data_IF_126408036595
#
_entry.id   IF_126408036595
#
_cell.length_a   1.000
_cell.length_b   1.000
_cell.length_c   1.000
_cell.angle_alpha   90.00
_cell.angle_beta   90.00
_cell.angle_gamma   90.00
#
_symmetry.space_group_name_H-M   'P 1'
#
loop_
_entity.id
_entity.type
_entity.pdbx_description
1 polymer ?
#
# COMPACT_ATOMS: atom_id res chain seq x y z
N UNK A 1 18.04 0.58 10.84
CA UNK A 1 18.40 -0.36 12.12
C UNK A 1 20.02 0.33 12.03
N UNK A 2 20.95 0.82 10.96
CA UNK A 2 22.48 1.10 11.17
C UNK A 2 22.55 2.42 11.84
N UNK A 3 21.60 3.14 11.55
CA UNK A 3 22.20 4.66 11.85
C UNK A 3 21.70 4.65 13.76
N UNK A 4 21.08 3.79 14.10
CA UNK A 4 20.47 4.07 15.73
C UNK A 4 21.67 3.60 16.21
N UNK A 5 22.46 2.41 15.59
CA UNK A 5 22.97 1.45 16.65
C UNK A 5 24.99 2.68 16.61
N UNK A 6 24.84 2.92 15.89
CA UNK A 6 25.88 4.25 15.34
C UNK A 6 26.24 5.16 16.43
N UNK A 7 24.92 5.44 16.61
CA UNK A 7 24.11 6.48 17.84
C UNK A 7 24.53 6.66 19.35
N UNK A 8 24.38 4.94 19.83
CA UNK A 8 24.69 4.53 21.18
C UNK A 8 26.09 4.07 21.26
N UNK A 9 27.09 3.88 20.17
CA UNK A 9 28.03 3.28 20.49
C UNK A 9 28.97 4.68 20.34
N UNK A 10 28.60 6.27 19.88
CA UNK A 10 29.43 7.47 19.77
C UNK A 10 29.10 8.30 21.36
N UNK A 11 27.56 8.13 21.89
CA UNK A 11 27.40 8.26 23.36
C UNK A 11 28.11 7.34 24.27
N UNK A 12 28.03 6.64 24.16
CA UNK A 12 28.78 5.26 25.35
C UNK A 12 30.34 6.30 24.97
N UNK A 13 30.80 6.27 24.11
CA UNK A 13 32.47 6.63 24.14
C UNK A 13 32.29 7.91 24.50
N UNK A 14 31.27 9.04 24.23
CA UNK A 14 31.44 10.33 25.28
C UNK A 14 31.70 10.16 26.74
N UNK A 15 30.24 9.45 26.75
CA UNK A 15 30.13 8.87 28.27
C UNK A 15 31.81 8.62 29.15
N UNK A 16 32.14 7.61 28.51
CA UNK A 16 33.39 6.70 29.11
C UNK A 16 34.31 7.93 29.33
N UNK A 17 34.74 8.74 27.93
CA UNK A 17 35.58 9.97 27.64
C UNK A 17 35.55 10.94 28.76
N UNK A 18 34.57 11.58 28.92
CA UNK A 18 33.96 12.43 29.71
C UNK A 18 34.37 11.98 31.87
N UNK A 19 33.88 10.54 31.57
CA UNK A 19 34.47 10.56 32.98
C UNK A 19 35.68 9.88 33.17
N UNK A 20 36.67 9.55 32.12
CA UNK A 20 38.10 9.77 32.15
C UNK A 20 38.01 10.85 32.42
N UNK A 21 38.28 11.90 31.91
CA UNK A 21 37.96 13.42 32.32
C UNK A 21 38.19 13.62 33.78
N UNK A 22 37.14 13.70 34.20
CA UNK A 22 37.04 13.71 35.52
C UNK A 22 37.67 13.18 36.33
N UNK A 23 38.02 11.90 36.56
CA UNK A 23 38.78 11.00 37.14
C UNK A 23 40.12 11.49 36.66
N UNK A 24 40.93 11.88 35.49
CA UNK A 24 42.19 12.45 35.66
C UNK A 24 42.29 13.50 35.96
N UNK A 25 41.14 14.70 36.27
CA UNK A 25 41.32 15.51 37.07
C UNK A 25 41.53 15.60 38.15
N UNK A 26 40.87 14.75 39.19
CA UNK A 26 40.84 14.28 40.42
C UNK A 26 41.52 13.97 40.71
N UNK A 27 42.09 12.97 40.31
CA UNK A 27 43.28 12.11 40.23
C UNK A 27 44.68 12.71 40.02
N UNK A 28 44.86 14.31 39.33
CA UNK A 28 45.94 14.98 39.19
C UNK A 28 45.72 16.27 40.48
N UNK A 29 44.87 15.88 41.62
CA UNK A 29 44.41 16.87 42.71
C UNK A 29 44.16 18.16 42.51
N UNK A 30 43.00 18.13 41.76
CA UNK A 30 42.29 19.14 41.47
C UNK A 30 41.03 18.83 42.19
N UNK A 31 40.20 19.77 43.30
CA UNK A 31 39.80 19.68 44.21
C UNK A 31 38.45 20.85 43.42
N UNK A 32 37.35 21.03 44.53
CA UNK A 32 35.76 21.52 44.27
C UNK A 32 35.73 22.53 45.50
N UNK A 33 35.24 23.36 45.47
CA UNK A 33 35.00 24.40 46.43
C UNK A 33 34.18 24.21 47.41
N UNK A 34 33.23 23.61 46.87
CA UNK A 34 31.94 22.97 48.09
C UNK A 34 32.53 21.91 48.85
N UNK A 35 33.42 20.86 48.34
CA UNK A 35 33.58 19.84 49.00
C UNK A 35 34.93 19.92 49.67
N UNK A 36 34.96 19.86 50.17
CA UNK A 36 36.65 19.09 51.50
C UNK A 36 37.10 18.05 50.91
N UNK A 37 38.32 17.70 50.84
CA UNK A 37 38.59 16.72 51.22
C UNK A 37 39.06 15.78 49.45
N UNK A 38 38.43 16.07 48.72
CA UNK A 38 38.50 15.70 47.13
C UNK A 38 39.64 15.10 46.74
N UNK A 39 40.44 16.35 46.60
CA UNK A 39 42.27 15.93 46.06
C UNK A 39 42.98 14.81 47.21
N UNK A 40 42.54 14.77 48.25
CA UNK A 40 43.28 13.64 49.07
C UNK A 40 42.00 12.24 49.20
N UNK A 41 41.44 12.11 48.24
CA UNK A 41 40.19 11.27 48.38
C UNK A 41 40.90 10.00 47.75
N UNK A 42 40.36 8.90 48.02
CA UNK A 42 40.79 7.80 47.44
C UNK A 42 40.27 7.50 45.97
N UNK A 43 40.43 6.38 45.19
CA UNK A 43 39.97 6.20 43.76
C UNK A 43 38.31 6.08 44.05
N UNK A 44 38.37 5.00 45.12
CA UNK A 44 36.41 5.21 45.25
C UNK A 44 35.61 6.73 45.27
N UNK A 45 36.16 7.96 46.15
CA UNK A 45 35.69 9.15 46.23
C UNK A 45 35.85 9.64 44.89
N UNK A 46 37.08 9.81 43.83
CA UNK A 46 37.05 10.02 42.38
C UNK A 46 36.18 9.03 41.90
N UNK A 47 35.74 8.12 41.89
CA UNK A 47 34.40 7.76 41.18
C UNK A 47 33.10 8.38 41.30
N UNK A 48 33.10 8.50 42.78
CA UNK A 48 31.97 9.09 43.07
C UNK A 48 31.45 9.98 43.08
N UNK A 49 32.84 10.83 43.16
CA UNK A 49 32.43 12.75 42.62
C UNK A 49 32.45 12.55 40.63
N UNK A 50 32.55 11.44 40.07
CA UNK A 50 33.02 11.77 38.58
C UNK A 50 31.78 11.26 37.88
N UNK A 51 30.99 10.42 38.64
CA UNK A 51 29.91 9.77 38.65
C UNK A 51 28.79 11.07 38.68
N UNK A 52 28.69 11.63 39.91
CA UNK A 52 28.19 12.50 40.30
C UNK A 52 27.86 13.38 39.26
N UNK A 53 28.84 14.31 38.19
CA UNK A 53 28.72 14.82 37.29
C UNK A 53 27.65 14.94 36.17
N UNK A 54 27.51 13.39 36.27
CA UNK A 54 26.50 13.10 35.25
C UNK A 54 24.77 13.10 35.91
N UNK A 55 24.47 13.37 36.94
CA UNK A 55 23.33 13.28 37.87
C UNK A 55 23.03 14.62 38.27
N UNK A 56 22.03 15.13 37.54
CA UNK A 56 21.54 16.43 37.85
C UNK A 56 21.74 17.47 38.68
N UNK A 57 22.66 17.01 40.13
CA UNK A 57 22.78 17.57 40.85
C UNK A 57 24.25 17.86 41.18
N UNK A 58 25.42 18.03 40.19
CA UNK A 58 26.06 18.45 40.07
C UNK A 58 26.18 19.96 40.66
N UNK A 59 25.66 20.79 40.54
CA UNK A 59 25.71 21.78 40.67
C UNK A 59 26.36 22.17 42.29
N UNK A 60 26.10 21.28 42.97
CA UNK A 60 26.43 21.34 44.18
C UNK A 60 28.26 20.79 44.76
N UNK A 61 28.44 20.46 43.87
CA UNK A 61 30.37 20.77 43.75
C UNK A 61 30.92 22.16 43.76
N UNK A 62 30.38 22.78 43.23
CA UNK A 62 31.29 24.46 43.24
C UNK A 62 32.34 24.28 42.14
N UNK A 63 33.08 25.37 41.58
CA UNK A 63 34.00 25.35 40.94
C UNK A 63 35.44 24.51 41.23
N UNK A 64 35.93 24.25 39.86
CA UNK A 64 37.54 23.55 39.96
C UNK A 64 38.24 24.30 41.09
N UNK A 65 38.58 23.64 41.61
CA UNK A 65 40.27 24.73 42.73
C UNK A 65 41.44 23.74 42.93
N UNK A 66 42.21 24.61 42.60
CA UNK A 66 43.83 24.02 43.20
C UNK A 66 44.30 22.67 41.87
N UNK A 67 45.14 22.20 42.30
CA UNK A 67 45.74 21.39 40.67
C UNK A 67 46.31 22.05 39.93
N UNK A 68 46.65 21.60 38.82
CA UNK A 68 47.58 21.98 37.31
C UNK A 68 46.44 22.50 36.68
N UNK A 69 46.60 23.60 36.31
CA UNK A 69 45.56 24.69 35.00
C UNK A 69 45.10 23.43 33.80
N UNK A 70 46.02 22.26 33.31
CA UNK A 70 45.39 21.54 32.32
C UNK A 70 44.07 20.53 32.94
N UNK A 71 44.53 20.06 34.30
CA UNK A 71 43.99 19.16 34.60
C UNK A 71 42.41 20.03 35.00
N UNK A 72 42.27 21.06 35.46
CA UNK A 72 41.72 22.01 35.84
C UNK A 72 40.78 22.42 34.43
N UNK A 73 41.10 22.28 33.53
CA UNK A 73 40.37 22.66 32.49
C UNK A 73 39.71 21.65 31.72
N UNK A 74 40.33 20.09 31.94
CA UNK A 74 39.49 19.19 32.20
C UNK A 74 38.41 18.78 33.04
N UNK A 75 38.26 19.09 34.01
CA UNK A 75 37.61 18.87 34.86
C UNK A 75 36.03 19.93 34.53
N UNK A 76 36.44 21.40 33.49
CA UNK A 76 35.24 22.21 33.31
C UNK A 76 34.59 21.64 32.25
N UNK A 77 35.43 20.70 31.46
CA UNK A 77 34.72 20.39 30.08
C UNK A 77 33.62 19.08 30.68
N UNK A 78 34.43 18.22 31.78
CA UNK A 78 33.28 17.45 32.23
C UNK A 78 32.04 17.84 32.60
N UNK A 79 32.18 19.06 33.46
CA UNK A 79 31.21 19.62 34.05
C UNK A 79 30.07 20.00 33.15
N UNK A 80 30.45 20.58 32.33
CA UNK A 80 29.36 21.08 30.89
C UNK A 80 28.74 19.76 30.12
N UNK A 81 29.68 18.85 29.61
CA UNK A 81 29.82 17.47 28.76
C UNK A 81 29.16 16.67 29.49
N UNK A 82 28.92 16.20 30.94
CA UNK A 82 28.29 15.42 31.40
C UNK A 82 26.70 15.37 31.38
N UNK A 83 26.12 16.86 32.06
CA UNK A 83 24.88 17.31 32.17
C UNK A 83 23.83 17.23 30.82
N UNK A 84 25.00 17.18 29.43
CA UNK A 84 24.73 17.64 28.27
C UNK A 84 24.00 16.47 27.73
N UNK A 85 25.35 14.75 27.95
CA UNK A 85 24.95 13.30 27.61
C UNK A 85 23.97 13.06 28.16
N UNK A 86 23.53 13.39 29.90
CA UNK A 86 22.69 13.01 30.03
C UNK A 86 21.40 13.14 29.99
N UNK A 87 21.19 14.83 30.01
CA UNK A 87 19.85 15.36 29.37
C UNK A 87 19.43 14.80 28.22
N UNK A 88 20.18 14.96 26.82
CA UNK A 88 20.02 14.51 25.45
C UNK A 88 19.67 12.95 26.04
N UNK A 89 20.18 12.14 26.53
CA UNK A 89 19.97 10.71 26.97
C UNK A 89 18.41 10.73 27.43
N UNK A 90 17.98 11.30 28.51
CA UNK A 90 16.45 11.46 28.85
C UNK A 90 15.95 11.89 27.96
N UNK A 91 15.95 13.11 27.42
CA UNK A 91 14.84 13.62 26.13
C UNK A 91 14.71 12.56 24.86
N UNK A 92 15.72 11.50 24.59
CA UNK A 92 15.38 11.11 23.47
C UNK A 92 14.81 9.68 24.13
N UNK A 93 14.87 9.42 25.55
CA UNK A 93 13.65 8.39 26.24
C UNK A 93 12.32 8.94 26.50
N UNK A 94 12.60 10.43 26.59
CA UNK A 94 11.26 11.11 26.27
C UNK A 94 10.02 11.36 25.23
N UNK A 95 11.13 11.32 24.41
CA UNK A 95 10.30 11.31 22.91
C UNK A 95 9.78 10.00 22.57
N UNK A 96 10.73 9.20 22.68
CA UNK A 96 10.33 7.78 21.92
C UNK A 96 9.17 7.51 22.74
N UNK A 97 8.76 7.58 24.35
CA UNK A 97 7.86 6.90 24.98
C UNK A 97 6.57 8.07 24.08
N UNK A 98 6.95 9.01 23.75
CA UNK A 98 5.86 10.32 23.28
C UNK A 98 5.21 9.52 22.24
N UNK A 99 5.71 9.14 21.48
CA UNK A 99 5.44 7.89 19.88
C UNK A 99 5.17 9.09 19.24
N UNK A 100 6.70 9.89 18.45
CA UNK A 100 6.36 10.51 17.53
C UNK A 100 6.10 10.65 16.66
N UNK A 101 5.40 9.53 16.42
CA UNK A 101 4.76 9.18 15.11
C UNK A 101 3.31 9.58 14.83
N UNK A 102 2.27 9.79 16.25
CA UNK A 102 1.26 10.18 16.23
C UNK A 102 1.75 11.68 16.29
N UNK A 103 2.04 12.42 16.68
CA UNK A 103 2.52 14.04 17.18
C UNK A 103 2.76 14.25 15.45
N UNK A 104 3.49 13.76 14.59
CA UNK A 104 3.98 13.87 13.60
C UNK A 104 2.33 13.84 12.08
N UNK A 105 1.89 12.85 12.63
CA UNK A 105 0.49 13.20 12.27
C UNK A 105 -0.39 13.67 12.47
N UNK A 106 -0.48 14.11 13.80
CA UNK A 106 -1.23 15.34 14.12
C UNK A 106 -0.77 16.79 13.58
N UNK A 107 0.40 16.59 13.17
CA UNK A 107 0.40 17.94 12.80
C UNK A 107 0.80 17.88 10.98
N UNK A 108 0.16 17.05 10.72
CA UNK A 108 0.33 16.85 9.02
C UNK A 108 -0.51 18.02 8.64
N UNK A 109 -0.64 18.75 7.94
CA UNK A 109 -1.48 19.49 6.92
C UNK A 109 -1.32 19.35 5.10
N UNK A 110 -2.55 19.54 4.62
CA UNK A 110 -2.52 19.50 3.09
C UNK A 110 -1.75 18.49 2.65
N UNK A 111 -2.55 17.30 3.19
CA UNK A 111 -1.47 15.83 3.25
C UNK A 111 -2.33 14.76 2.46
N UNK A 112 -2.54 14.02 2.40
CA UNK A 112 -2.93 12.14 1.58
C UNK A 112 -3.08 11.39 2.52
N UNK A 113 -3.98 10.67 3.68
CA UNK A 113 -3.75 9.93 4.41
C UNK A 113 -4.15 8.97 3.06
N UNK A 114 -3.12 7.64 3.09
CA UNK A 114 -3.06 6.33 2.45
C UNK A 114 -3.24 5.41 3.53
N UNK A 115 -4.42 4.45 3.71
CA UNK A 115 -4.34 3.44 4.66
C UNK A 115 -4.00 2.04 3.94
N UNK A 116 -3.19 1.61 4.26
CA UNK A 116 -3.25 0.11 3.48
C UNK A 116 -1.75 0.35 2.81
N UNK A 117 -0.34 -0.22 3.09
CA UNK A 117 0.20 0.26 2.66
C UNK A 117 1.30 -1.34 1.87
N UNK A 118 -0.26 -1.92 1.63
CA UNK A 118 0.20 -3.44 0.31
C UNK A 118 0.20 -3.03 -0.92
N UNK A 119 -0.14 -4.19 -2.10
CA UNK A 119 0.14 -4.13 -3.34
C UNK A 119 -0.04 -2.33 -3.93
N UNK A 120 -1.90 -2.54 -3.88
CA UNK A 120 -2.03 -1.68 -3.80
C UNK A 120 -1.84 0.07 -3.46
N UNK A 121 -1.62 0.28 -2.25
CA UNK A 121 -0.94 1.50 -1.82
C UNK A 121 0.20 1.79 -2.54
N UNK A 122 0.99 0.58 -2.45
CA UNK A 122 1.96 0.89 -3.57
C UNK A 122 2.27 1.42 -4.83
N UNK A 123 1.47 1.03 -5.63
CA UNK A 123 0.68 1.46 -6.93
C UNK A 123 0.51 3.01 -6.91
N UNK A 124 -0.45 3.41 -5.72
CA UNK A 124 -1.27 4.30 -5.40
C UNK A 124 -0.13 5.58 -5.34
N UNK A 125 0.89 5.46 -4.32
CA UNK A 125 1.98 6.07 -4.07
C UNK A 125 2.75 6.36 -5.18
N UNK A 126 3.46 5.84 -5.88
CA UNK A 126 3.78 5.92 -6.86
C UNK A 126 3.17 6.73 -7.99
N UNK A 127 1.83 6.05 -8.46
CA UNK A 127 1.04 7.05 -8.85
C UNK A 127 1.36 8.34 -8.83
N UNK A 128 0.68 8.66 -7.26
CA UNK A 128 0.33 9.94 -7.02
C UNK A 128 2.28 10.77 -6.45
N UNK A 129 3.25 9.83 -6.63
CA UNK A 129 4.90 10.80 -6.35
C UNK A 129 4.89 11.30 -8.13
N UNK A 130 4.19 10.56 -9.02
CA UNK A 130 4.75 11.07 -10.30
C UNK A 130 3.85 12.27 -11.01
N UNK A 131 2.86 12.40 -10.15
CA UNK A 131 1.66 13.47 -10.41
C UNK A 131 1.80 14.92 -9.71
N UNK A 132 2.26 14.48 -8.08
CA UNK A 132 2.35 15.45 -6.59
C UNK A 132 3.66 15.14 -6.23
N UNK A 133 4.78 15.29 -6.93
CA UNK A 133 6.04 15.00 -5.57
C UNK A 133 6.29 15.97 -4.61
N UNK A 134 5.29 16.99 -4.53
CA UNK A 134 5.80 17.72 -2.92
C UNK A 134 3.97 17.63 -2.15
N UNK A 135 3.40 16.42 -2.15
CA UNK A 135 2.14 16.51 -1.54
C UNK A 135 2.58 16.00 -0.31
N UNK A 136 2.76 16.45 0.68
CA UNK A 136 2.99 15.33 2.18
C UNK A 136 1.39 13.87 1.83
N UNK A 137 2.70 12.82 2.39
CA UNK A 137 1.78 11.92 2.33
C UNK A 137 1.90 11.33 3.99
N UNK A 138 0.50 10.92 4.61
CA UNK A 138 0.72 9.97 5.88
C UNK A 138 0.01 8.70 5.21
N UNK A 139 0.93 7.35 5.78
CA UNK A 139 0.82 6.02 5.40
C UNK A 139 0.18 5.45 6.75
N UNK A 140 -0.86 4.77 6.92
CA UNK A 140 -1.32 4.08 7.97
C UNK A 140 -1.42 2.47 7.42
N UNK A 141 -0.57 1.56 8.35
CA UNK A 141 -0.46 0.34 8.33
C UNK A 141 -0.69 -0.35 9.75
N UNK A 142 -1.29 -1.44 10.17
CA UNK A 142 -0.92 -2.36 11.17
C UNK A 142 0.68 -2.50 11.24
N UNK A 143 0.87 -2.99 10.46
CA UNK A 143 2.74 -4.18 10.10
C UNK A 143 3.48 -2.95 9.84
N UNK A 144 3.55 -2.91 10.90
CA UNK A 144 5.76 -1.42 10.89
C UNK A 144 6.57 -2.24 10.10
N UNK A 145 6.88 -3.67 10.30
CA UNK A 145 8.10 -4.30 9.65
C UNK A 145 7.71 -4.73 8.15
N UNK A 146 6.41 -4.63 7.69
CA UNK A 146 6.60 -4.93 5.80
C UNK A 146 7.47 -4.36 5.43
N UNK A 147 8.14 -5.38 4.66
CA UNK A 147 9.04 -4.55 3.61
C UNK A 147 8.41 -2.93 2.58
N UNK A 148 7.33 -3.15 2.07
CA UNK A 148 6.65 -2.05 1.29
C UNK A 148 6.62 -0.44 2.27
N UNK A 149 6.37 -1.22 3.67
CA UNK A 149 6.41 0.71 4.37
C UNK A 149 7.52 1.34 4.67
N UNK A 150 9.08 0.13 4.38
CA UNK A 150 10.07 1.27 4.04
C UNK A 150 9.78 1.54 2.69
N UNK A 151 9.89 1.20 1.54
CA UNK A 151 10.01 1.13 0.58
C UNK A 151 9.00 2.61 0.49
N UNK A 152 7.96 2.84 1.03
CA UNK A 152 7.16 3.64 1.05
C UNK A 152 7.67 4.92 1.75
N UNK A 153 8.32 4.68 2.76
CA UNK A 153 9.29 5.98 3.67
C UNK A 153 10.83 6.60 2.81
N UNK A 154 11.48 5.31 2.12
CA UNK A 154 12.52 5.21 1.46
C UNK A 154 12.78 6.23 -0.14
N UNK A 155 11.33 5.96 -0.80
CA UNK A 155 11.53 5.95 -2.12
C UNK A 155 9.98 7.55 -1.96
N UNK A 156 8.97 7.32 -1.54
CA UNK A 156 7.87 8.17 -1.45
C UNK A 156 7.60 9.24 -0.68
N UNK A 157 8.69 8.94 0.14
CA UNK A 157 8.66 10.16 1.78
C UNK A 157 7.63 9.99 1.99
N UNK A 158 7.34 9.07 2.08
CA UNK A 158 5.13 8.95 3.45
C UNK A 158 5.96 8.77 4.57
N UNK A 159 5.36 9.52 5.38
CA UNK A 159 5.08 9.73 6.94
C UNK A 159 4.62 8.39 7.71
N UNK A 160 4.90 7.47 8.47
CA UNK A 160 4.56 6.52 8.67
C UNK A 160 3.81 6.11 10.23
N UNK A 161 2.50 6.20 9.99
CA UNK A 161 1.68 5.62 11.51
C UNK A 161 1.45 4.22 11.43
N UNK A 162 2.28 3.67 12.47
CA UNK A 162 1.90 2.10 12.83
C UNK A 162 0.36 1.79 13.24
N UNK A 163 -0.62 1.94 13.35
CA UNK A 163 -1.93 1.99 13.98
C UNK A 163 -3.26 1.59 13.07
N UNK A 164 -3.96 0.59 14.13
CA UNK A 164 -5.25 0.30 13.94
C UNK A 164 -6.09 1.07 13.35
N UNK A 165 -6.92 1.56 11.93
CA UNK A 165 -7.39 3.10 11.34
C UNK A 165 -8.61 2.36 12.20
N UNK A 166 -9.14 1.11 12.71
CA UNK A 166 -10.68 0.94 13.29
C UNK A 166 -10.85 1.98 14.34
N UNK A 167 -9.89 1.92 15.12
CA UNK A 167 -9.99 2.67 16.40
C UNK A 167 -9.71 4.18 16.05
N UNK A 168 -11.36 4.74 16.84
CA UNK A 168 -11.20 6.34 16.72
C UNK A 168 -10.21 6.92 16.99
N UNK A 169 -9.33 7.08 18.36
CA UNK A 169 -8.21 7.51 18.94
C UNK A 169 -6.79 7.17 17.70
N UNK A 170 -6.68 6.30 16.48
CA UNK A 170 -6.25 6.81 15.20
C UNK A 170 -6.93 7.51 14.39
N UNK A 171 -8.10 7.93 14.45
CA UNK A 171 -8.85 8.29 13.10
C UNK A 171 -8.42 9.80 13.52
N UNK A 172 -8.60 10.09 15.08
CA UNK A 172 -8.35 11.23 15.56
C UNK A 172 -6.88 12.50 15.88
N UNK A 173 -6.38 11.28 15.12
CA UNK A 173 -4.60 11.72 15.16
C UNK A 173 -3.98 11.96 13.31
N UNK A 174 -4.86 11.26 12.58
CA UNK A 174 -4.43 11.84 11.55
C UNK A 174 -5.03 13.12 10.51
N UNK A 175 -5.29 14.12 11.70
CA UNK A 175 -5.53 15.56 10.96
C UNK A 175 -6.48 15.70 10.19
N UNK A 176 -7.90 14.93 10.10
CA UNK A 176 -8.11 14.62 8.98
C UNK A 176 -8.99 16.16 8.15
N UNK A 177 -8.56 17.28 9.61
CA UNK A 177 -9.40 18.38 9.17
C UNK A 177 -8.71 19.04 7.89
N UNK A 178 -7.66 19.29 8.11
CA UNK A 178 -6.26 19.47 7.26
C UNK A 178 -6.07 18.69 6.02
N UNK A 179 -6.57 17.25 5.89
CA UNK A 179 -6.03 16.77 4.85
C UNK A 179 -6.77 16.78 3.67
N UNK A 180 -6.19 16.62 2.13
CA UNK A 180 -6.50 17.02 1.15
C UNK A 180 -7.80 15.93 0.61
N UNK A 181 -7.34 14.79 0.88
CA UNK A 181 -7.89 13.21 1.11
C UNK A 181 -7.61 11.94 1.68
N UNK A 182 -8.73 11.09 1.86
CA UNK A 182 -8.09 9.66 2.68
C UNK A 182 -8.83 8.77 1.53
N UNK A 183 -7.24 7.97 1.29
CA UNK A 183 -7.84 6.58 0.21
C UNK A 183 -7.47 5.50 1.29
N UNK A 184 -8.66 4.64 1.16
CA UNK A 184 -8.70 3.36 2.19
C UNK A 184 -8.27 2.20 0.82
N UNK A 185 -7.18 1.63 1.24
CA UNK A 185 -6.64 0.19 0.08
C UNK A 185 -6.59 -0.77 0.98
N UNK A 186 -6.93 -1.23 1.90
CA UNK A 186 -6.30 -2.40 2.55
C UNK A 186 -7.23 -3.86 2.01
N UNK A 187 -6.19 -4.87 1.98
CA UNK A 187 -7.12 -6.16 1.78
C UNK A 187 -9.03 -6.45 2.24
N UNK A 188 -9.20 -5.54 3.64
CA UNK A 188 -10.40 -5.85 3.92
C UNK A 188 -10.97 -4.63 3.83
N UNK A 189 -12.59 -5.37 2.64
CA UNK A 189 -13.55 -4.72 2.10
C UNK A 189 -14.20 -3.74 3.12
N UNK A 190 -14.51 -4.77 3.75
CA UNK A 190 -15.63 -3.93 5.25
C UNK A 190 -14.94 -3.10 6.13
N UNK A 191 -13.42 -3.26 6.43
CA UNK A 191 -12.73 -2.30 6.88
C UNK A 191 -12.48 -0.97 6.30
N UNK A 192 -12.53 -0.74 4.79
CA UNK A 192 -12.30 0.14 4.16
C UNK A 192 -13.73 0.88 3.94
N UNK A 193 -15.07 0.22 4.06
CA UNK A 193 -16.16 0.89 3.86
C UNK A 193 -16.56 1.60 5.28
N UNK A 194 -16.33 0.84 6.27
CA UNK A 194 -17.04 1.37 7.50
C UNK A 194 -15.94 2.30 8.26
N UNK A 195 -14.66 2.15 7.80
CA UNK A 195 -14.10 3.51 8.20
C UNK A 195 -14.26 4.75 7.25
N UNK A 196 -14.30 4.70 5.79
CA UNK A 196 -14.63 5.45 4.68
C UNK A 196 -15.67 6.18 5.39
N UNK A 197 -16.90 5.38 5.65
CA UNK A 197 -18.47 5.81 6.26
C UNK A 197 -18.77 6.69 7.21
N UNK A 198 -17.34 5.81 8.62
CA UNK A 198 -16.97 7.11 9.89
C UNK A 198 -16.55 8.45 9.38
N UNK A 199 -15.38 8.57 8.41
CA UNK A 199 -15.13 9.51 7.89
C UNK A 199 -15.24 10.93 7.29
N UNK A 200 -16.75 10.35 6.52
CA UNK A 200 -17.29 11.23 5.67
C UNK A 200 -18.31 11.83 6.39
N UNK A 201 -19.10 10.77 7.49
CA UNK A 201 -19.74 11.38 8.39
C UNK A 201 -19.62 12.32 9.28
N UNK A 202 -18.11 12.66 9.56
CA UNK A 202 -17.62 13.18 10.42
C UNK A 202 -16.74 14.70 10.07
N UNK A 203 -16.87 13.95 8.78
CA UNK A 203 -15.76 15.15 7.65
C UNK A 203 -16.40 15.47 6.13
N UNK A 204 -17.59 15.73 5.92
CA UNK A 204 -18.48 15.64 4.72
C UNK A 204 -18.06 16.36 3.65
N UNK A 205 -17.12 17.43 4.06
CA UNK A 205 -16.11 18.32 2.62
C UNK A 205 -15.22 17.32 2.52
N UNK A 206 -14.79 16.60 3.08
CA UNK A 206 -13.43 15.45 2.84
C UNK A 206 -13.50 14.62 1.99
N UNK A 207 -12.63 14.43 0.89
CA UNK A 207 -12.76 13.35 -0.39
C UNK A 207 -12.16 12.09 0.42
N UNK A 208 -12.75 11.05 0.29
CA UNK A 208 -12.90 9.59 0.99
C UNK A 208 -12.95 8.51 -0.23
N UNK A 209 -12.12 7.74 -0.47
CA UNK A 209 -11.95 7.27 -1.32
C UNK A 209 -11.62 6.06 -0.88
N UNK A 210 -12.36 4.73 -1.04
CA UNK A 210 -12.45 3.18 -0.23
C UNK A 210 -12.37 2.32 -1.32
N UNK A 211 -11.18 1.28 -1.70
CA UNK A 211 -11.35 -0.04 -2.45
C UNK A 211 -12.13 -1.11 -1.64
N UNK A 212 -13.24 -1.72 -2.87
CA UNK A 212 -13.91 -2.68 -2.48
C UNK A 212 -13.58 -3.56 -4.16
N UNK A 213 -13.65 -4.85 -3.44
CA UNK A 213 -12.66 -5.59 -4.20
C UNK A 213 -14.10 -6.87 -4.52
N UNK A 214 -14.69 -7.26 -3.06
CA UNK A 214 -15.62 -8.03 -3.21
C UNK A 214 -17.03 -7.48 -4.34
N UNK A 215 -17.47 -8.36 -4.98
CA UNK A 215 -18.73 -7.74 -6.32
C UNK A 215 -19.86 -7.48 -5.15
N UNK A 216 -20.32 -7.98 -4.43
CA UNK A 216 -21.57 -8.69 -3.50
C UNK A 216 -21.62 -7.23 -2.93
N UNK A 217 -20.66 -6.42 -2.16
CA UNK A 217 -20.35 -5.25 -1.39
C UNK A 217 -20.64 -4.75 -1.79
N UNK A 218 -19.83 -3.96 -3.10
CA UNK A 218 -19.61 -2.93 -4.13
C UNK A 218 -21.09 -2.63 -4.94
N UNK A 219 -21.95 -3.69 -5.35
CA UNK A 219 -23.40 -3.78 -5.52
C UNK A 219 -24.05 -3.38 -4.32
N UNK A 220 -24.05 -3.45 -3.34
CA UNK A 220 -24.68 -3.35 -2.33
C UNK A 220 -24.50 -1.32 -1.57
N UNK A 221 -23.28 -1.04 -1.70
CA UNK A 221 -22.86 0.38 -1.76
C UNK A 221 -23.50 0.98 -2.56
N UNK A 222 -23.10 0.56 -4.20
CA UNK A 222 -23.73 1.51 -5.50
C UNK A 222 -25.07 1.85 -5.05
N UNK A 223 -26.17 1.08 -4.50
CA UNK A 223 -27.56 1.50 -4.14
C UNK A 223 -27.96 2.11 -2.74
N UNK A 224 -26.87 2.27 -2.48
CA UNK A 224 -26.54 3.36 -0.81
C UNK A 224 -25.67 4.72 -0.89
N UNK A 225 -25.26 4.55 -1.94
CA UNK A 225 -24.20 5.84 -2.41
C UNK A 225 -24.49 7.16 -2.80
N UNK A 226 -26.01 7.55 -3.01
CA UNK A 226 -26.55 8.70 -3.54
C UNK A 226 -26.35 9.66 -2.20
N UNK A 227 -25.20 10.56 -1.90
CA UNK A 227 -25.16 11.14 -0.87
C UNK A 227 -23.87 11.36 -0.14
N UNK A 228 -23.29 9.88 -0.22
CA UNK A 228 -22.21 9.50 1.14
C UNK A 228 -21.25 10.44 1.20
N UNK A 229 -20.41 11.43 -0.04
CA UNK A 229 -19.26 11.38 0.22
C UNK A 229 -17.91 11.04 -0.05
N UNK A 230 -18.37 9.43 -0.27
CA UNK A 230 -17.55 8.69 -0.51
C UNK A 230 -17.35 7.97 -1.93
N UNK A 231 -16.32 7.95 -2.44
CA UNK A 231 -16.08 7.55 -3.57
C UNK A 231 -15.55 6.14 -3.86
N UNK A 232 -16.39 4.98 -4.11
CA UNK A 232 -15.30 3.42 -4.61
C UNK A 232 -14.69 2.88 -5.60
N UNK A 233 -14.07 2.74 -4.96
CA UNK A 233 -12.74 2.14 -6.17
C UNK A 233 -12.58 0.58 -6.34
N UNK A 234 -13.20 0.05 -7.84
CA UNK A 234 -12.68 -1.36 -7.64
C UNK A 234 -11.81 -1.75 -8.88
N UNK A 235 -11.13 -2.14 -8.48
CA UNK A 235 -9.58 -2.74 -9.28
C UNK A 235 -9.65 -3.43 -10.04
N UNK A 236 -10.93 -4.31 -10.46
CA UNK A 236 -11.45 -5.45 -11.21
C UNK A 236 -12.43 -4.84 -12.51
N UNK A 237 -13.02 -3.97 -11.92
CA UNK A 237 -14.02 -2.82 -12.97
C UNK A 237 -12.94 -2.09 -13.62
N UNK A 238 -11.93 -1.45 -13.27
CA UNK A 238 -11.12 -0.75 -14.22
C UNK A 238 -10.02 -1.16 -15.17
N UNK A 239 -10.58 -2.53 -14.36
CA UNK A 239 -9.65 -2.98 -15.89
C UNK A 239 -10.26 -3.55 -16.85
N UNK A 240 -11.39 -4.46 -16.57
CA UNK A 240 -12.70 -4.46 -16.92
C UNK A 240 -12.81 -3.19 -18.39
N UNK A 241 -13.24 -2.04 -17.91
CA UNK A 241 -13.58 -1.07 -18.27
C UNK A 241 -12.41 -0.45 -19.69
N UNK A 242 -11.14 -0.78 -18.98
CA UNK A 242 -9.84 -0.74 -19.86
C UNK A 242 -10.04 -1.87 -21.36
N UNK A 243 -9.61 -3.20 -20.62
CA UNK A 243 -10.04 -3.94 -21.69
C UNK A 243 -10.99 -4.07 -23.02
N UNK A 244 -12.35 -3.22 -22.62
CA UNK A 244 -13.73 -3.25 -23.25
C UNK A 244 -13.07 -2.06 -23.76
N UNK A 245 -12.60 -0.86 -23.74
CA UNK A 245 -12.71 0.26 -24.27
C UNK A 245 -11.03 0.49 -24.86
N UNK A 246 -10.22 -0.16 -24.54
CA UNK A 246 -8.90 -0.09 -25.53
C UNK A 246 -8.88 -1.20 -26.77
N UNK A 247 -9.41 -2.13 -26.30
CA UNK A 247 -9.55 -3.52 -27.00
C UNK A 247 -10.76 -3.80 -27.85
N UNK A 248 -11.40 -4.09 -27.36
CA UNK A 248 -12.80 -4.67 -27.51
C UNK A 248 -14.11 -3.79 -28.40
N UNK A 249 -14.30 -2.35 -28.15
CA UNK A 249 -14.91 -1.55 -28.20
C UNK A 249 -15.07 -1.26 -29.65
N UNK A 250 -14.20 -1.29 -30.18
CA UNK A 250 -13.83 -1.49 -31.88
C UNK A 250 -14.02 -2.81 -32.67
N UNK A 251 -13.91 -3.96 -31.99
CA UNK A 251 -13.66 -5.31 -32.28
C UNK A 251 -15.36 -5.73 -32.47
N UNK A 252 -16.41 -4.94 -31.01
CA UNK A 252 -17.63 -5.39 -31.28
C UNK A 252 -18.92 -4.67 -32.43
N UNK A 253 -18.08 -2.88 -32.86
CA UNK A 253 -18.58 -2.23 -33.75
C UNK A 253 -17.95 -2.89 -35.46
N UNK A 254 -17.31 -3.69 -35.85
CA UNK A 254 -16.84 -4.40 -36.49
C UNK A 254 -17.37 -5.85 -37.09
N UNK A 255 -18.10 -6.43 -36.14
CA UNK A 255 -18.59 -7.55 -36.10
C UNK A 255 -20.07 -7.36 -36.22
N UNK A 256 -21.02 -8.36 -36.89
CA UNK A 256 -22.14 -8.68 -36.18
C UNK A 256 -22.51 -8.62 -35.25
N UNK A 257 -24.36 -8.49 -34.74
CA UNK A 257 -24.12 -8.64 -32.96
C UNK A 257 -24.17 -10.33 -32.99
N UNK A 258 -23.37 -11.08 -32.71
CA UNK A 258 -23.47 -12.49 -32.33
C UNK A 258 -22.75 -13.13 -31.56
N UNK A 259 -21.27 -12.01 -31.42
CA UNK A 259 -19.86 -12.59 -31.05
C UNK A 259 -19.96 -13.51 -29.65
N UNK A 260 -19.28 -14.67 -29.66
CA UNK A 260 -18.86 -15.86 -28.93
C UNK A 260 -17.61 -15.17 -27.54
N UNK A 261 -17.92 -15.26 -26.94
CA UNK A 261 -16.92 -14.53 -25.56
C UNK A 261 -16.86 -15.73 -24.38
N UNK A 262 -15.34 -16.04 -24.34
CA UNK A 262 -15.09 -16.85 -23.87
C UNK A 262 -13.94 -16.67 -22.64
N UNK A 263 -14.99 -16.78 -21.24
CA UNK A 263 -13.99 -16.83 -20.12
C UNK A 263 -13.34 -17.36 -19.14
N UNK A 264 -12.02 -17.77 -19.56
CA UNK A 264 -11.26 -19.00 -18.83
C UNK A 264 -10.66 -18.27 -17.43
N UNK A 265 -11.54 -19.08 -16.43
CA UNK A 265 -11.44 -17.99 -15.16
C UNK A 265 -13.11 -17.47 -14.97
N UNK A 266 -13.46 -17.74 -14.03
CA UNK A 266 -14.73 -17.16 -13.82
C UNK A 266 -14.77 -16.55 -12.41
N UNK A 267 -13.52 -16.68 -12.08
CA UNK A 267 -13.40 -15.83 -10.21
C UNK A 267 -13.71 -14.04 -10.69
N UNK A 268 -13.55 -13.46 -9.40
CA UNK A 268 -13.22 -11.62 -9.59
C UNK A 268 -13.59 -11.21 -10.76
N UNK A 269 -12.71 -11.51 -11.00
CA UNK A 269 -12.02 -10.86 -12.23
C UNK A 269 -13.05 -11.13 -13.77
N UNK A 270 -12.95 -12.13 -13.89
CA UNK A 270 -14.19 -12.91 -15.31
C UNK A 270 -15.49 -12.60 -15.16
N UNK A 271 -15.89 -12.51 -13.71
CA UNK A 271 -17.65 -12.02 -13.21
C UNK A 271 -17.43 -10.04 -13.62
N UNK A 272 -16.37 -9.60 -12.98
CA UNK A 272 -16.40 -8.23 -13.45
C UNK A 272 -16.05 -8.06 -15.07
N UNK A 273 -15.48 -8.58 -15.49
CA UNK A 273 -15.63 -8.53 -17.12
C UNK A 273 -17.05 -8.38 -17.78
N UNK A 274 -17.26 -9.82 -17.58
CA UNK A 274 -18.93 -10.53 -17.62
C UNK A 274 -19.69 -9.03 -17.81
N UNK A 275 -19.91 -8.65 -16.27
CA UNK A 275 -20.66 -7.91 -16.06
C UNK A 275 -20.91 -6.31 -16.94
N UNK A 276 -19.17 -5.82 -16.62
CA UNK A 276 -19.29 -4.56 -17.55
C UNK A 276 -19.23 -4.87 -19.24
N UNK A 277 -19.03 -5.95 -19.86
CA UNK A 277 -19.48 -6.36 -21.21
C UNK A 277 -20.88 -6.47 -21.04
N UNK A 278 -21.77 -7.29 -20.15
CA UNK A 278 -23.35 -6.96 -20.40
C UNK A 278 -23.74 -5.82 -20.51
N UNK A 279 -23.07 -4.53 -19.49
CA UNK A 279 -23.38 -3.31 -19.30
C UNK A 279 -23.13 -2.16 -20.58
N UNK A 280 -22.25 -2.48 -21.06
CA UNK A 280 -21.47 -1.48 -22.39
C UNK A 280 -21.93 -2.45 -23.80
N UNK A 281 -21.98 -3.61 -23.95
CA UNK A 281 -22.14 -4.31 -25.06
C UNK A 281 -23.12 -5.43 -25.32
N UNK A 282 -24.01 -5.48 -24.20
CA UNK A 282 -24.38 -6.40 -24.22
C UNK A 282 -25.99 -7.21 -25.36
N UNK A 283 -25.81 -6.02 -26.34
CA UNK A 283 -26.59 -6.48 -27.39
C UNK A 283 -25.48 -7.21 -28.48
N UNK A 284 -24.13 -6.72 -28.40
CA UNK A 284 -23.25 -7.32 -29.24
C UNK A 284 -22.82 -9.14 -28.82
N UNK A 285 -23.24 -9.43 -27.65
CA UNK A 285 -22.84 -10.77 -27.28
C UNK A 285 -23.83 -11.69 -27.57
N UNK A 286 -23.20 -12.90 -28.72
CA UNK A 286 -24.58 -14.04 -28.79
C UNK A 286 -24.37 -14.62 -27.86
N UNK A 287 -23.19 -15.14 -27.83
CA UNK A 287 -23.00 -16.23 -25.81
C UNK A 287 -21.61 -16.41 -25.75
N UNK A 288 -21.70 -16.35 -23.87
CA UNK A 288 -20.78 -16.47 -23.94
C UNK A 288 -20.66 -17.51 -22.99
N UNK A 289 -19.13 -18.15 -22.85
CA UNK A 289 -18.67 -19.18 -22.31
C UNK A 289 -17.92 -19.22 -21.12
N UNK A 290 -17.99 -20.01 -19.98
CA UNK A 290 -17.34 -19.85 -18.88
C UNK A 290 -16.65 -21.33 -18.65
N UNK A 291 -15.14 -21.08 -18.42
CA UNK A 291 -14.61 -22.21 -17.73
C UNK A 291 -13.66 -22.24 -17.08
N UNK A 292 -14.48 -22.58 -16.11
CA UNK A 292 -14.21 -22.78 -14.23
C UNK A 292 -14.27 -24.06 -13.65
N UNK A 293 -12.92 -24.20 -12.61
CA UNK A 293 -13.33 -25.46 -11.77
C UNK A 293 -14.68 -25.59 -10.78
N UNK A 294 -15.02 -24.51 -10.55
CA UNK A 294 -16.24 -23.98 -9.95
C UNK A 294 -17.10 -23.15 -10.96
N UNK A 295 -17.00 -23.16 -12.09
CA UNK A 295 -18.27 -22.76 -13.24
C UNK A 295 -19.61 -22.18 -12.71
N UNK A 296 -20.21 -23.59 -12.62
CA UNK A 296 -21.62 -23.50 -12.14
C UNK A 296 -22.08 -23.22 -11.03
N UNK A 297 -21.39 -23.01 -9.71
CA UNK A 297 -21.83 -22.84 -8.57
C UNK A 297 -21.24 -21.15 -8.89
N UNK A 298 -20.17 -20.35 -9.31
CA UNK A 298 -19.92 -18.88 -9.89
C UNK A 298 -20.88 -18.51 -10.97
N UNK A 299 -21.19 -18.90 -11.66
CA UNK A 299 -22.38 -18.55 -12.51
C UNK A 299 -23.67 -18.39 -11.79
N UNK A 300 -23.98 -19.19 -11.20
CA UNK A 300 -25.13 -19.11 -10.45
C UNK A 300 -25.06 -17.80 -9.59
N UNK A 301 -24.42 -17.49 -8.73
CA UNK A 301 -24.35 -16.63 -7.70
C UNK A 301 -24.38 -15.03 -9.03
N UNK A 302 -23.18 -15.09 -10.18
CA UNK A 302 -23.50 -14.35 -11.11
C UNK A 302 -24.89 -13.61 -11.58
N UNK A 303 -25.42 -14.55 -11.92
CA UNK A 303 -27.00 -14.46 -12.08
C UNK A 303 -27.78 -13.64 -11.31
N UNK A 304 -27.40 -14.34 -10.02
CA UNK A 304 -28.80 -14.09 -8.53
C UNK A 304 -28.01 -12.39 -8.44
N UNK A 305 -26.78 -11.87 -8.91
CA UNK A 305 -26.37 -10.62 -7.96
C UNK A 305 -26.65 -9.68 -9.26
N UNK A 306 -26.45 -10.16 -10.40
CA UNK A 306 -26.31 -8.89 -11.97
C UNK A 306 -27.74 -8.83 -12.35
N UNK A 307 -28.67 -8.51 -12.54
CA UNK A 307 -29.98 -8.07 -13.54
C UNK A 307 -29.69 -8.30 -14.43
N UNK A 308 -30.90 -8.44 -15.25
CA UNK A 308 -30.54 -8.24 -16.87
C UNK A 308 -29.65 -9.31 -17.48
N UNK A 309 -28.51 -10.17 -16.66
CA UNK A 309 -27.74 -11.41 -17.25
C UNK A 309 -28.34 -12.52 -18.16
N UNK A 310 -29.74 -12.67 -17.68
CA UNK A 310 -30.33 -13.75 -18.06
C UNK A 310 -30.30 -13.69 -19.33
N UNK A 311 -30.35 -12.20 -20.33
CA UNK A 311 -30.18 -12.18 -21.60
C UNK A 311 -29.45 -13.01 -22.13
N UNK A 312 -28.27 -12.76 -21.86
CA UNK A 312 -26.76 -13.53 -22.24
C UNK A 312 -27.22 -15.11 -22.33
N UNK A 313 -27.02 -15.97 -23.21
CA UNK A 313 -27.02 -17.15 -23.51
C UNK A 313 -25.34 -17.10 -22.67
N UNK A 314 -25.76 -18.24 -21.55
CA UNK A 314 -24.45 -18.96 -21.13
C UNK A 314 -24.19 -20.38 -21.18
N UNK A 315 -23.25 -21.04 -21.70
CA UNK A 315 -22.59 -22.25 -21.30
C UNK A 315 -21.52 -21.88 -20.04
N UNK A 316 -21.68 -23.51 -19.37
CA UNK A 316 -20.73 -23.45 -18.35
C UNK A 316 -19.56 -24.52 -18.48
N UNK A 317 -18.48 -24.83 -18.08
CA UNK A 317 -17.74 -26.04 -18.39
C UNK A 317 -16.55 -26.15 -17.53
N UNK A 318 -17.32 -26.99 -16.52
CA UNK A 318 -16.96 -26.94 -14.80
C UNK A 318 -15.83 -28.14 -15.48
N UNK A 319 -14.15 -27.23 -16.06
CA UNK A 319 -13.20 -27.72 -15.96
C UNK A 319 -12.09 -27.25 -15.46
N UNK A 320 -10.91 -27.39 -15.30
CA UNK A 320 -9.72 -27.27 -14.90
C UNK A 320 -8.70 -27.13 -16.43
N UNK A 321 -7.69 -25.78 -16.79
CA UNK A 321 -7.11 -25.50 -17.74
C UNK A 321 -6.56 -26.34 -18.07
N UNK A 322 -5.78 -26.55 -17.12
CA UNK A 322 -4.73 -27.57 -16.75
C UNK A 322 -4.75 -29.19 -18.07
N UNK A 323 -6.30 -28.92 -17.87
CA UNK A 323 -6.58 -30.68 -19.00
C UNK A 323 -7.27 -30.40 -20.13
N UNK A 324 -6.21 -31.48 -21.25
CA UNK A 324 -6.05 -31.44 -22.15
C UNK A 324 -8.06 -31.29 -23.18
N UNK A 325 -8.44 -32.25 -22.01
CA UNK A 325 -10.21 -32.39 -22.68
C UNK A 325 -10.91 -31.15 -22.38
N UNK A 326 -10.26 -30.42 -21.79
CA UNK A 326 -11.22 -28.94 -21.29
C UNK A 326 -11.50 -28.23 -22.43
N UNK A 327 -9.92 -28.14 -23.20
CA UNK A 327 -9.78 -27.68 -24.47
C UNK A 327 -10.77 -28.26 -26.15
N UNK A 328 -10.87 -29.67 -25.51
CA UNK A 328 -12.04 -30.31 -26.93
C UNK A 328 -12.91 -30.52 -26.52
N UNK A 329 -14.05 -30.25 -24.99
CA UNK A 329 -15.16 -30.04 -24.99
C UNK A 329 -15.48 -28.73 -25.18
N UNK A 330 -14.33 -27.19 -24.71
CA UNK A 330 -14.77 -26.11 -25.08
C UNK A 330 -14.73 -26.04 -26.94
N UNK A 331 -14.14 -26.51 -27.60
CA UNK A 331 -14.37 -26.52 -29.24
C UNK A 331 -15.40 -26.75 -29.67
N UNK A 332 -15.84 -28.18 -28.69
CA UNK A 332 -17.40 -28.33 -29.29
C UNK A 332 -18.57 -27.84 -29.14
N UNK A 333 -18.37 -26.90 -27.91
CA UNK A 333 -19.27 -25.82 -27.31
C UNK A 333 -19.15 -24.43 -28.28
N UNK A 334 -18.05 -24.35 -28.89
CA UNK A 334 -17.65 -22.78 -29.61
C UNK A 334 -18.53 -23.41 -31.03
N UNK A 335 -18.40 -24.39 -31.74
CA UNK A 335 -18.85 -25.18 -32.84
C UNK A 335 -20.56 -24.67 -32.89
N UNK A 336 -21.19 -25.38 -31.86
CA UNK A 336 -22.35 -25.67 -31.52
C UNK A 336 -22.89 -23.95 -31.89
N UNK A 337 -22.28 -22.72 -31.15
CA UNK A 337 -22.40 -21.07 -31.21
C UNK A 337 -22.17 -20.69 -32.50
N UNK A 338 -21.11 -20.90 -33.58
CA UNK A 338 -20.32 -20.48 -34.55
C UNK A 338 -20.67 -20.84 -35.75
N UNK A 339 -22.18 -21.49 -35.81
CA UNK A 339 -22.77 -22.43 -37.20
C UNK A 339 -23.01 -21.08 -37.94
N UNK A 340 -23.50 -20.11 -38.15
CA UNK A 340 -24.20 -19.00 -38.91
C UNK A 340 -23.25 -18.02 -38.99
N UNK A 341 -22.17 -17.53 -38.58
CA UNK A 341 -21.39 -16.70 -38.65
C UNK A 341 -19.61 -17.37 -38.25
N UNK A 342 -19.12 -16.60 -39.38
CA UNK A 342 -17.13 -16.95 -39.10
C UNK A 342 -16.69 -16.10 -38.13
N UNK A 343 -17.33 -15.65 -37.49
CA UNK A 343 -16.72 -14.52 -36.70
C UNK A 343 -16.32 -15.60 -35.46
N UNK A 344 -14.48 -14.87 -35.07
CA UNK A 344 -13.78 -15.72 -34.63
C UNK A 344 -13.82 -15.51 -33.34
N UNK A 345 -14.11 -16.60 -32.19
CA UNK A 345 -14.55 -16.19 -30.44
C UNK A 345 -13.56 -15.25 -29.51
N UNK A 346 -14.05 -14.54 -29.05
CA UNK A 346 -13.05 -13.81 -28.06
C UNK A 346 -12.41 -14.27 -26.76
N UNK A 347 -11.29 -14.70 -26.25
CA UNK A 347 -10.47 -15.34 -25.28
C UNK A 347 -10.01 -14.41 -24.39
N UNK A 348 -10.79 -14.44 -22.69
CA UNK A 348 -10.15 -13.34 -21.79
C UNK A 348 -9.55 -14.78 -20.51
N UNK A 349 -8.66 -15.05 -20.53
CA UNK A 349 -7.71 -15.87 -19.63
C UNK A 349 -7.62 -15.01 -18.57
N UNK A 350 -8.70 -15.82 -17.17
CA UNK A 350 -8.11 -14.63 -15.76
C UNK A 350 -7.77 -15.42 -14.97
N UNK A 351 -7.71 -16.17 -14.81
CA UNK A 351 -7.40 -16.95 -13.36
C UNK A 351 -6.36 -15.89 -12.53
N UNK A 352 -6.02 -16.66 -11.45
CA UNK A 352 -5.25 -15.94 -10.36
C UNK A 352 -3.72 -16.66 -10.42
N UNK A 353 -3.40 -17.40 -11.37
CA UNK A 353 -2.18 -18.10 -11.85
C UNK A 353 -1.82 -17.58 -13.38
N UNK A 354 -0.89 -16.55 -13.21
CA UNK A 354 -0.14 -16.26 -14.26
C UNK A 354 0.42 -17.08 -15.39
N UNK A 355 0.96 -17.95 -14.66
CA UNK A 355 1.57 -18.71 -15.43
C UNK A 355 0.25 -20.31 -15.67
N UNK A 356 -0.50 -20.71 -15.52
CA UNK A 356 -1.82 -20.61 -16.38
C UNK A 356 -2.46 -20.20 -17.19
N UNK A 357 -2.23 -19.19 -16.90
CA UNK A 357 -3.09 -18.34 -17.97
C UNK A 357 -2.30 -18.27 -19.24
N UNK A 358 -0.89 -17.72 -19.01
CA UNK A 358 -0.08 -17.89 -20.26
C UNK A 358 0.02 -19.23 -21.17
N UNK A 359 0.40 -20.16 -20.25
CA UNK A 359 0.17 -21.51 -20.70
C UNK A 359 -1.30 -22.01 -21.51
N UNK A 360 -2.40 -21.72 -21.11
CA UNK A 360 -3.50 -21.97 -21.88
C UNK A 360 -3.67 -20.87 -22.73
N UNK A 361 -3.26 -19.61 -22.74
CA UNK A 361 -3.19 -19.04 -24.13
C UNK A 361 -2.28 -19.52 -25.05
N UNK A 362 -1.38 -20.21 -24.79
CA UNK A 362 -0.33 -20.69 -25.91
C UNK A 362 -1.52 -21.70 -26.64
N UNK A 363 -2.19 -22.73 -25.77
CA UNK A 363 -2.61 -23.51 -26.35
C UNK A 363 -3.84 -23.61 -27.40
N UNK A 364 -4.61 -22.37 -26.55
CA UNK A 364 -5.47 -21.42 -27.58
C UNK A 364 -5.29 -21.20 -28.40
N UNK A 365 -4.19 -20.25 -28.87
CA UNK A 365 -3.18 -19.90 -30.23
C UNK A 365 -3.36 -20.92 -31.25
N UNK A 366 -2.52 -22.16 -30.36
CA UNK A 366 -2.82 -23.13 -31.71
C UNK A 366 -3.67 -24.02 -32.56
N UNK A 367 -5.26 -23.87 -31.54
CA UNK A 367 -6.39 -24.19 -32.00
C UNK A 367 -6.94 -22.70 -32.80
N UNK A 368 -6.71 -21.74 -32.00
CA UNK A 368 -7.72 -20.45 -32.51
C UNK A 368 -6.31 -19.53 -33.23
N UNK A 369 -5.97 -19.14 -34.19
CA UNK A 369 -5.04 -19.22 -35.12
C UNK A 369 -5.18 -17.04 -35.26
N UNK A 370 -6.24 -16.98 -35.67
CA UNK A 370 -6.67 -15.03 -35.45
C UNK A 370 -7.85 -14.73 -34.47
N UNK A 371 -8.15 -15.74 -33.57
CA UNK A 371 -8.53 -15.12 -32.01
C UNK A 371 -8.06 -14.63 -31.56
N UNK A 372 -9.03 -13.62 -30.81
CA UNK A 372 -8.53 -12.57 -30.16
C UNK A 372 -7.68 -12.90 -28.80
N UNK A 373 -6.88 -13.17 -28.47
CA UNK A 373 -6.56 -13.99 -26.84
C UNK A 373 -6.18 -12.83 -26.08
N UNK A 374 -6.88 -12.15 -25.26
CA UNK A 374 -6.57 -11.80 -24.26
C UNK A 374 -5.83 -12.56 -22.51
N UNK A 375 -5.03 -12.27 -21.87
CA UNK A 375 -4.02 -13.08 -21.29
C UNK A 375 -4.00 -12.40 -19.85
N UNK A 376 -4.82 -12.30 -18.60
CA UNK A 376 -4.31 -11.55 -17.57
C UNK A 376 -3.08 -11.98 -16.95
N UNK A 377 -1.79 -10.64 -16.83
CA UNK A 377 -1.20 -11.35 -15.75
C UNK A 377 -0.97 -9.88 -14.58
N UNK A 378 -0.30 -10.27 -13.61
CA UNK A 378 0.02 -9.53 -12.58
C UNK A 378 1.13 -8.13 -12.85
N UNK A 379 1.54 -8.60 -14.00
CA UNK A 379 2.77 -7.36 -13.90
C UNK A 379 3.36 -8.06 -15.36
N UNK A 380 3.70 -6.69 -16.35
CA UNK A 380 4.81 -7.09 -17.47
C UNK A 380 5.72 -7.32 -17.27
N UNK A 381 6.43 -8.15 -17.90
CA UNK A 381 7.79 -8.72 -17.66
C UNK A 381 8.49 -8.50 -19.48
N UNK A 382 10.14 -8.64 -18.98
CA UNK A 382 10.63 -8.89 -20.75
C UNK A 382 9.86 -10.52 -21.62
N UNK A 383 10.12 -11.17 -20.29
CA UNK A 383 9.79 -12.02 -21.09
C UNK A 383 8.07 -12.44 -21.23
N UNK A 384 7.46 -11.76 -20.49
CA UNK A 384 5.98 -12.41 -20.53
C UNK A 384 5.10 -11.18 -22.02
N UNK A 385 5.99 -10.28 -22.34
CA UNK A 385 6.17 -9.27 -23.30
C UNK A 385 6.71 -9.87 -24.74
N UNK A 386 7.56 -10.88 -24.53
CA UNK A 386 8.50 -11.60 -25.58
C UNK A 386 7.57 -12.88 -26.24
N UNK A 387 7.12 -13.57 -24.75
CA UNK A 387 6.03 -14.54 -25.78
C UNK A 387 4.66 -14.10 -26.26
N UNK A 388 4.09 -13.05 -26.05
CA UNK A 388 2.86 -12.27 -26.14
C UNK A 388 3.36 -11.64 -27.70
N UNK A 389 4.43 -11.36 -27.59
CA UNK A 389 4.31 -10.68 -29.21
C UNK A 389 4.89 -11.69 -29.96
N UNK A 390 5.29 -12.52 -29.74
CA UNK A 390 5.64 -14.05 -30.57
C UNK A 390 4.54 -14.71 -30.88
N UNK A 391 3.38 -14.91 -29.71
CA UNK A 391 2.34 -15.74 -30.16
C UNK A 391 0.81 -14.90 -30.64
N UNK A 392 1.35 -13.42 -30.86
CA UNK A 392 0.27 -12.59 -31.36
C UNK A 392 -0.94 -12.31 -30.06
N UNK A 393 -0.70 -12.56 -28.59
CA UNK A 393 -1.61 -12.66 -27.06
C UNK A 393 -1.31 -11.17 -26.88
N UNK A 394 -2.57 -10.58 -26.14
CA UNK A 394 -2.93 -9.37 -25.72
C UNK A 394 -2.76 -9.24 -24.14
N UNK A 395 -1.49 -8.42 -23.91
CA UNK A 395 -1.21 -9.22 -22.02
C UNK A 395 -2.00 -8.06 -21.47
N UNK A 396 -2.90 -8.25 -20.45
CA UNK A 396 -3.65 -7.76 -19.38
C UNK A 396 -2.79 -7.37 -18.00
N UNK A 397 -2.15 -6.74 -18.32
CA UNK A 397 -1.22 -6.36 -17.18
C UNK A 397 -1.87 -5.61 -16.16
N UNK A 398 -2.47 -5.89 -14.99
CA UNK A 398 -3.19 -5.72 -14.13
C UNK A 398 -2.62 -4.60 -13.15
N UNK A 399 -1.03 -4.39 -12.92
CA UNK A 399 -0.57 -3.36 -12.03
C UNK A 399 -0.83 -2.15 -12.69
N UNK A 400 0.06 -2.19 -14.42
CA UNK A 400 0.16 -1.12 -15.53
C UNK A 400 -1.39 -0.45 -15.56
N UNK A 401 -2.32 -1.22 -15.81
CA UNK A 401 -3.75 -0.73 -15.77
C UNK A 401 -4.29 -0.16 -14.39
N UNK A 402 -3.80 -0.64 -13.33
CA UNK A 402 -4.32 0.14 -12.33
C UNK A 402 -3.72 1.28 -11.80
N UNK A 403 -1.99 1.27 -12.34
CA UNK A 403 -1.11 2.71 -11.85
C UNK A 403 -1.96 3.72 -13.03
N UNK A 404 -2.21 3.30 -14.49
CA UNK A 404 -3.12 4.33 -15.02
C UNK A 404 -3.89 5.01 -14.88
N UNK A 405 -5.04 4.07 -14.68
CA UNK A 405 -5.97 4.41 -13.51
C UNK A 405 -6.28 5.39 -12.76
N UNK A 406 -5.05 4.85 -11.69
CA UNK A 406 -5.17 5.56 -10.19
C UNK A 406 -4.45 6.91 -10.54
N UNK A 407 -3.36 6.82 -11.24
CA UNK A 407 -2.80 8.04 -11.80
C UNK A 407 -4.23 9.38 -12.38
N UNK A 408 -4.75 9.03 -13.51
CA UNK A 408 -6.00 9.25 -13.53
C UNK A 408 -7.26 10.12 -12.61
N UNK A 409 -7.43 9.07 -12.06
CA UNK A 409 -8.37 9.40 -10.79
C UNK A 409 -7.98 10.55 -9.90
N UNK A 410 -6.68 10.54 -9.73
CA UNK A 410 -5.62 11.53 -8.73
C UNK A 410 -6.36 13.05 -8.64
N UNK A 411 -6.55 13.44 -10.10
CA UNK A 411 -7.30 14.76 -10.00
C UNK A 411 -8.76 14.81 -9.10
N UNK A 412 -9.73 13.81 -9.91
CA UNK A 412 -10.59 13.86 -8.78
C UNK A 412 -10.65 13.41 -7.07
N UNK A 413 -9.98 12.58 -6.62
CA UNK A 413 -10.10 12.61 -5.66
C UNK A 413 -8.81 13.52 -4.85
N UNK A 414 -8.26 14.50 -5.43
CA UNK A 414 -7.35 15.46 -4.88
C UNK A 414 -8.31 16.94 -5.01
N UNK A 415 -9.10 16.75 -6.02
CA UNK A 415 -9.98 18.37 -5.80
C UNK A 415 -10.89 18.32 -4.91
N UNK A 416 -11.08 19.08 -4.26
CA UNK A 416 -12.18 19.41 -3.02
C UNK A 416 -13.33 19.74 -3.67
N UNK A 417 -14.37 18.87 -3.12
CA UNK A 417 -15.60 18.91 -3.80
C UNK A 417 -16.09 20.54 -3.74
N UNK A 418 -16.41 20.64 -5.39
CA UNK A 418 -17.02 21.98 -5.60
C UNK A 418 -18.56 22.58 -4.93
N UNK A 419 -18.13 23.76 -4.03
CA UNK A 419 -19.01 24.54 -2.97
C UNK A 419 -20.40 24.04 -3.65
#
# INVERSE_FOLDING_TARGET
>A
MRRTRAGWYLRGGLLVVTFGMAMLAFESGVGVSDRGGVPEGDLLTHIYYSLGLFVLGGLDLGIPTGGPTPARALLWVAYFAAPLITTSAVLEGAVRLLKPEWLVARMSRDHVVVVGVGRLGMLFLEALRERHPRIPILAVDLDAQRATVQLAQDRFGARFLPADVRLSATLDSLALEEARAVVLLTRDDLVNLEVAWRIAERHPSLRVVAHVADLGMRRMVDRVEHGSGVSIFNSHRTAARKLYQDHLAEHFKQTDPADVVVLAGFGRFGQTILEYLHAAAGSEIGHAVIVDTAGERQARLFRAQVPGTEAIPLSVLERNLDDPQSWAELEAVIAEHLVDDPVEPVFVIGTDDDQLNLRSAIALRALHPESRIFVRCTYESAFTTQIASTMRLELLAVEGMLRQALAERQKEWLTPPAD
#
